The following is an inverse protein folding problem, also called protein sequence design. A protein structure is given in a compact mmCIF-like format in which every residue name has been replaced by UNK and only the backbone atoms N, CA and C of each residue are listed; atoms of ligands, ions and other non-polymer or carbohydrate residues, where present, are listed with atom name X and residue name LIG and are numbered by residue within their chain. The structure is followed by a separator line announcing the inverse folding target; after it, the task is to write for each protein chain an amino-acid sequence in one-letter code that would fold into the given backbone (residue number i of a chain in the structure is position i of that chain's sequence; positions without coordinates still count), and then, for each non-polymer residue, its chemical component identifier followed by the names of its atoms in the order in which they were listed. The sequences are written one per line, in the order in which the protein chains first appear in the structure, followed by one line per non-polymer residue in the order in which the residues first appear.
data_IF_166112700168
#
_entry.id   IF_166112700168
#
_cell.length_a   1.000
_cell.length_b   1.000
_cell.length_c   1.000
_cell.angle_alpha   90.00
_cell.angle_beta   90.00
_cell.angle_gamma   90.00
#
_symmetry.space_group_name_H-M   'P 1'
#
loop_
_entity.id
_entity.type
_entity.pdbx_description
1 polymer ?
#
# COMPACT_ATOMS: atom_id res chain seq x y z
N UNK A 1 1.73 12.16 17.17
CA UNK A 1 1.63 12.04 15.79
C UNK A 1 1.03 11.35 15.10
N UNK A 2 -0.36 11.41 14.40
CA UNK A 2 -0.73 10.44 13.82
C UNK A 2 -1.38 11.07 12.77
N UNK A 3 -1.21 9.55 11.78
CA UNK A 3 -1.38 9.70 10.11
C UNK A 3 -3.25 9.31 10.31
N UNK A 4 -4.21 10.30 9.80
CA UNK A 4 -5.31 10.06 10.33
C UNK A 4 -6.06 9.63 9.01
N UNK A 5 -5.43 9.40 7.71
CA UNK A 5 -5.50 8.98 6.79
C UNK A 5 -4.69 9.27 5.31
N UNK A 6 -4.67 8.20 4.32
CA UNK A 6 -3.84 8.54 3.28
C UNK A 6 -4.79 8.11 2.43
N UNK A 7 -5.73 8.97 1.95
CA UNK A 7 -6.65 9.52 0.59
C UNK A 7 -5.38 9.52 -0.53
N UNK A 8 -5.65 8.30 -1.42
CA UNK A 8 -4.45 8.21 -2.56
C UNK A 8 -5.19 8.33 -3.91
N UNK A 9 -5.75 9.82 -4.18
CA UNK A 9 -5.71 10.65 -5.34
C UNK A 9 -4.52 10.88 -5.85
N UNK A 10 -3.84 9.82 -7.08
CA UNK A 10 -3.18 9.65 -7.66
C UNK A 10 -3.87 9.71 -9.46
N UNK A 11 -4.77 10.82 -9.88
CA UNK A 11 -5.12 11.29 -10.87
C UNK A 11 -4.31 11.40 -12.24
N UNK A 12 -4.37 10.72 -13.19
CA UNK A 12 -3.67 10.94 -14.45
C UNK A 12 -2.94 12.67 -14.58
N UNK A 13 -2.08 12.79 -15.29
CA UNK A 13 -1.28 13.50 -15.73
C UNK A 13 -0.51 14.96 -14.69
N UNK A 14 -0.91 15.48 -13.39
CA UNK A 14 -0.19 16.14 -12.46
C UNK A 14 -0.18 15.73 -11.27
N UNK A 15 0.96 15.38 -11.35
CA UNK A 15 2.10 14.90 -9.84
C UNK A 15 2.00 15.04 -8.37
N UNK A 16 0.79 14.78 -8.12
CA UNK A 16 0.57 15.47 -6.67
C UNK A 16 -0.26 14.50 -5.75
N UNK A 17 1.01 13.89 -4.52
CA UNK A 17 0.26 12.98 -3.67
C UNK A 17 0.22 14.17 -2.45
N UNK A 18 -1.38 13.53 -2.09
CA UNK A 18 -2.03 15.18 -1.35
C UNK A 18 -2.17 14.17 -0.04
N UNK A 19 -1.72 14.50 1.21
CA UNK A 19 -2.03 14.00 2.39
C UNK A 19 -2.76 14.25 3.28
N UNK A 20 -3.82 14.18 4.57
CA UNK A 20 -4.77 14.71 5.17
C UNK A 20 -3.81 14.56 6.18
N UNK A 21 -3.35 15.70 6.65
CA UNK A 21 -2.43 16.03 7.95
C UNK A 21 -2.97 16.84 9.00
N UNK A 22 -3.26 16.40 10.23
CA UNK A 22 -4.17 17.35 11.29
C UNK A 22 -5.16 18.22 11.13
N UNK A 23 -6.12 17.69 10.07
CA UNK A 23 -7.18 18.74 9.82
C UNK A 23 -6.91 19.46 7.81
N UNK A 24 -5.42 19.09 7.61
CA UNK A 24 -5.30 19.61 6.14
C UNK A 24 -4.36 19.48 5.34
N UNK A 25 -4.64 19.23 3.90
CA UNK A 25 -4.28 18.49 2.75
C UNK A 25 -3.06 18.96 2.66
N UNK A 26 -1.82 18.56 2.84
CA UNK A 26 -0.46 18.99 2.35
C UNK A 26 0.31 18.03 1.22
N UNK A 27 0.90 18.76 0.71
CA UNK A 27 2.19 18.25 -0.19
C UNK A 27 3.26 17.83 0.28
N UNK A 28 3.69 16.72 0.88
CA UNK A 28 4.76 16.31 1.86
C UNK A 28 5.73 16.15 0.91
N UNK A 29 7.01 16.43 1.36
CA UNK A 29 8.21 15.80 0.77
C UNK A 29 8.01 14.58 0.63
N UNK A 30 8.73 13.76 -0.01
CA UNK A 30 8.63 12.20 0.05
C UNK A 30 10.64 11.56 -0.47
N UNK A 31 10.42 11.22 0.96
CA UNK A 31 11.53 10.37 1.23
C UNK A 31 11.51 8.75 0.57
N UNK A 32 12.84 8.46 0.26
CA UNK A 32 13.17 6.58 0.24
C UNK A 32 12.97 5.93 -1.47
N UNK A 33 11.84 5.14 -1.30
CA UNK A 33 11.68 4.39 -2.42
C UNK A 33 9.89 4.57 -2.23
N UNK A 34 9.33 5.47 -2.91
CA UNK A 34 7.60 5.46 -2.92
C UNK A 34 7.55 4.41 -4.00
N UNK A 35 6.40 4.09 -4.20
CA UNK A 35 5.72 3.38 -5.42
C UNK A 35 5.46 4.05 -6.74
N UNK A 36 5.54 3.40 -7.97
CA UNK A 36 5.01 4.30 -8.97
C UNK A 36 3.69 4.64 -8.85
N UNK A 37 3.16 5.27 -9.71
CA UNK A 37 2.05 5.41 -10.15
C UNK A 37 0.89 4.49 -9.88
N UNK A 38 0.00 4.04 -8.88
CA UNK A 38 -0.57 3.02 -8.42
C UNK A 38 -1.69 3.20 -8.33
N UNK A 39 -2.85 2.89 -8.35
CA UNK A 39 -4.27 2.96 -8.40
C UNK A 39 -4.75 1.34 -7.66
N UNK A 40 -6.27 1.50 -7.14
CA UNK A 40 -7.01 0.37 -6.89
C UNK A 40 -6.32 -0.51 -5.38
N UNK A 41 -5.35 -0.41 -4.85
CA UNK A 41 -4.89 -0.53 -4.09
C UNK A 41 -5.05 -0.40 -2.91
N UNK A 42 -4.89 -1.27 -1.81
CA UNK A 42 -5.01 -1.42 -0.07
C UNK A 42 -4.13 -0.28 1.03
N UNK A 43 -4.53 0.36 1.46
CA UNK A 43 -3.52 0.89 2.52
C UNK A 43 -4.06 0.80 3.65
N UNK A 44 -3.52 0.72 5.14
CA UNK A 44 -3.94 0.22 6.27
C UNK A 44 -3.34 0.92 7.33
N UNK A 45 -3.34 1.96 8.04
CA UNK A 45 -2.68 2.29 9.70
C UNK A 45 -1.77 1.07 10.34
N UNK A 46 -0.67 1.05 10.32
CA UNK A 46 -0.26 -0.21 11.40
C UNK A 46 -0.09 0.21 12.78
N UNK A 47 0.44 1.62 12.21
CA UNK A 47 1.16 2.95 13.95
C UNK A 47 0.24 4.15 13.82
N UNK A 48 0.75 4.57 14.89
CA UNK A 48 0.31 6.57 15.06
C UNK A 48 0.86 7.28 13.70
N UNK A 49 2.53 6.84 13.28
CA UNK A 49 3.25 7.44 12.00
C UNK A 49 2.98 6.41 11.18
N UNK A 50 3.23 5.12 11.26
CA UNK A 50 3.14 4.28 10.08
C UNK A 50 1.89 3.45 8.87
N UNK A 51 1.96 3.31 8.00
CA UNK A 51 0.86 2.52 7.29
C UNK A 51 1.95 1.87 5.86
N UNK A 52 1.20 0.59 5.82
CA UNK A 52 1.22 -0.49 4.88
C UNK A 52 0.47 -0.26 3.48
N UNK A 53 0.76 -0.28 2.69
CA UNK A 53 0.26 -0.46 1.41
C UNK A 53 0.69 -1.65 0.93
N UNK A 54 -0.39 -2.35 0.28
CA UNK A 54 -0.48 -3.26 -0.88
C UNK A 54 -1.17 -3.69 -1.90
N UNK A 55 -0.70 -4.06 -3.26
CA UNK A 55 -0.91 -4.25 -4.17
C UNK A 55 -1.99 -3.39 -4.78
N UNK A 56 -2.79 -3.14 -5.69
CA UNK A 56 -3.12 -2.09 -6.93
C UNK A 56 -2.87 -2.70 -8.20
N UNK A 57 -2.74 -1.75 -9.16
CA UNK A 57 -2.69 -1.62 -10.72
C UNK A 57 -1.55 -0.27 -10.98
N UNK A 58 -0.45 -0.73 -11.54
CA UNK A 58 0.44 -0.17 -11.77
C UNK A 58 0.63 -0.26 -13.45
N UNK A 59 0.91 0.91 -14.07
CA UNK A 59 0.99 1.10 -15.79
C UNK A 59 2.24 0.18 -15.81
N UNK A 60 1.87 -0.66 -17.20
CA UNK A 60 3.26 -1.49 -17.81
C UNK A 60 4.11 -0.54 -17.99
N UNK A 61 5.37 -1.12 -18.71
CA UNK A 61 6.34 -0.88 -19.50
C UNK A 61 6.22 -0.83 -20.57
N UNK A 62 5.51 -1.59 -21.20
CA UNK A 62 5.05 -0.96 -22.76
C UNK A 62 3.78 -0.23 -22.72
N UNK A 63 3.29 0.45 -21.57
CA UNK A 63 1.96 1.20 -21.41
C UNK A 63 1.31 0.51 -22.56
N UNK A 64 0.49 -0.72 -22.98
CA UNK A 64 -0.87 -1.31 -23.12
C UNK A 64 -1.32 -2.03 -22.37
N UNK A 65 -1.22 -1.91 -21.40
CA UNK A 65 -2.01 -2.35 -19.98
C UNK A 65 -1.32 -2.25 -18.77
N UNK A 66 -2.27 -1.76 -17.81
CA UNK A 66 -2.59 -1.72 -16.43
C UNK A 66 -1.89 -2.86 -16.05
N UNK A 67 -0.98 -3.33 -15.03
CA UNK A 67 -0.59 -4.76 -14.36
C UNK A 67 -1.05 -4.88 -13.05
N UNK A 68 -1.77 -5.63 -12.30
CA UNK A 68 -1.69 -6.13 -11.20
C UNK A 68 -0.54 -6.63 -10.43
N UNK A 69 -0.47 -5.94 -8.79
CA UNK A 69 1.07 -6.07 -8.52
C UNK A 69 0.73 -6.99 -7.03
N UNK A 70 1.57 -7.14 -6.75
CA UNK A 70 1.92 -7.63 -5.15
C UNK A 70 3.14 -7.19 -4.07
N UNK A 71 3.40 -6.17 -4.37
CA UNK A 71 4.35 -5.37 -3.83
C UNK A 71 4.00 -5.07 -2.48
N UNK A 72 4.63 -5.07 -1.49
CA UNK A 72 4.33 -4.27 -0.27
C UNK A 72 5.05 -2.75 -0.28
N UNK A 73 4.59 -1.71 0.27
CA UNK A 73 5.18 -1.19 0.69
C UNK A 73 4.67 -0.22 2.31
N UNK A 74 5.76 0.05 3.01
CA UNK A 74 5.95 1.03 4.19
C UNK A 74 5.59 2.48 3.84
N UNK A 75 5.03 3.18 4.39
CA UNK A 75 5.12 4.63 4.63
C UNK A 75 5.31 4.85 6.13
N UNK A 76 5.76 5.94 6.50
CA UNK A 76 6.53 6.08 7.85
C UNK A 76 6.56 8.16 7.65
N UNK A 77 5.94 8.53 8.84
CA UNK A 77 5.79 10.09 9.04
C UNK A 77 7.50 10.18 9.74
N UNK A 78 8.70 10.76 9.04
CA UNK A 78 9.73 11.10 9.52
C UNK A 78 9.42 12.54 10.22
N UNK A 79 8.81 13.60 9.66
CA UNK A 79 8.66 14.77 10.23
C UNK A 79 7.12 15.30 10.04
N UNK A 80 7.00 16.38 10.18
CA UNK A 80 5.23 17.02 10.31
C UNK A 80 5.19 16.94 8.38
N UNK A 81 6.24 17.07 7.87
CA UNK A 81 6.24 17.32 6.30
C UNK A 81 6.76 16.49 5.30
N UNK A 82 7.27 15.08 6.00
CA UNK A 82 7.68 14.55 5.56
C UNK A 82 7.62 13.09 5.50
N UNK A 83 7.50 12.26 4.78
CA UNK A 83 6.67 10.95 4.27
C UNK A 83 8.16 10.10 3.63
N UNK A 84 8.76 9.16 4.78
CA UNK A 84 9.28 7.79 3.78
C UNK A 84 8.36 6.23 3.53
N UNK A 85 8.83 6.68 2.08
CA UNK A 85 8.34 5.32 1.41
C UNK A 85 9.91 4.41 1.57
N UNK A 86 9.44 2.72 1.56
CA UNK A 86 9.99 1.57 1.78
C UNK A 86 9.22 0.75 0.80
N UNK A 87 9.98 -0.05 0.27
CA UNK A 87 9.32 -1.41 -0.87
C UNK A 87 9.90 -2.31 -0.14
N UNK A 88 8.52 -2.69 0.91
CA UNK A 88 9.17 -4.39 1.18
C UNK A 88 9.25 -5.27 0.95
N UNK A 89 10.69 -5.57 0.05
CA UNK A 89 10.94 -6.47 -0.61
C UNK A 89 10.23 -8.12 0.26
N UNK A 90 9.18 -8.88 -0.74
CA UNK A 90 9.10 -9.98 0.28
C UNK A 90 10.07 -11.16 0.93
N UNK A 91 9.76 -11.45 2.42
CA UNK A 91 10.92 -12.02 3.36
C UNK A 91 11.39 -13.03 2.48
N UNK A 92 12.92 -13.26 2.80
CA UNK A 92 13.09 -14.99 1.87
C UNK A 92 12.43 -15.61 3.34
N UNK A 93 10.99 -15.58 3.14
CA UNK A 93 10.17 -16.50 4.24
C UNK A 93 10.68 -17.78 3.85
N UNK A 94 10.72 -18.50 5.34
CA UNK A 94 11.00 -19.97 5.40
C UNK A 94 10.07 -20.24 4.61
N UNK A 95 9.83 -21.50 3.72
CA UNK A 95 9.17 -22.04 2.66
C UNK A 95 7.82 -22.03 3.30
N UNK A 96 7.54 -21.98 4.52
CA UNK A 96 6.03 -22.25 4.66
C UNK A 96 5.24 -21.41 4.44
N UNK A 97 5.09 -19.85 4.69
CA UNK A 97 4.76 -18.83 4.56
C UNK A 97 4.13 -18.15 3.18
N UNK A 98 3.03 -18.22 2.52
CA UNK A 98 3.23 -17.99 0.65
C UNK A 98 2.92 -16.72 0.96
N UNK A 99 3.96 -16.09 0.21
CA UNK A 99 3.29 -14.38 -0.57
C UNK A 99 2.43 -14.27 -1.04
N UNK A 100 1.28 -13.34 -0.55
CA UNK A 100 0.61 -13.25 -1.33
C UNK A 100 0.49 -12.73 -2.79
N UNK A 101 -0.35 -13.39 -3.70
CA UNK A 101 -0.77 -13.10 -5.37
C UNK A 101 -1.42 -11.48 -5.81
N UNK A 102 -0.81 -10.98 -6.65
CA UNK A 102 -0.93 -9.90 -7.26
C UNK A 102 -2.17 -9.73 -7.43
N UNK A 103 -2.88 -8.75 -6.87
CA UNK A 103 -4.40 -7.97 -6.55
C UNK A 103 -4.58 -6.78 -6.33
N UNK A 104 -5.45 -6.45 -7.02
CA UNK A 104 -6.70 -5.03 -6.50
C UNK A 104 -7.72 -4.97 -5.84
N UNK A 105 -8.34 -4.38 -5.72
CA UNK A 105 -10.21 -4.25 -5.47
C UNK A 105 -10.13 -4.85 -4.26
N UNK A 106 -9.11 -5.53 -3.38
CA UNK A 106 -9.14 -5.85 -2.17
C UNK A 106 -9.54 -5.06 -1.17
N UNK A 107 -10.05 -5.79 0.40
CA UNK A 107 -9.61 -4.95 1.54
C UNK A 107 -8.84 -5.63 2.51
N UNK A 108 -8.53 -4.67 3.38
CA UNK A 108 -7.16 -4.46 4.03
C UNK A 108 -7.80 -3.99 5.63
N UNK A 109 -7.18 -4.47 6.69
CA UNK A 109 -7.49 -4.02 7.89
C UNK A 109 -6.21 -4.65 9.22
N UNK A 110 -6.04 -4.29 10.37
CA UNK A 110 -5.57 -4.59 10.68
C UNK A 110 -5.91 -5.13 12.42
N UNK A 111 -5.55 -5.65 13.10
CA UNK A 111 -5.85 -6.52 13.93
C UNK A 111 -4.66 -5.75 15.11
N UNK A 112 -5.08 -4.85 16.16
CA UNK A 112 -4.72 -3.96 16.75
C UNK A 112 -4.14 -5.00 18.31
N UNK A 113 -2.93 -5.52 17.96
CA UNK A 113 -2.41 -6.14 19.45
C UNK A 113 -0.94 -5.58 19.31
N UNK A 114 0.03 -6.38 19.99
CA UNK A 114 1.57 -5.91 21.02
C UNK A 114 2.05 -6.44 19.41
N UNK A 115 1.61 -7.30 18.36
CA UNK A 115 2.35 -7.19 16.93
C UNK A 115 1.10 -6.91 15.97
N UNK A 116 0.78 -5.79 15.24
CA UNK A 116 -0.20 -5.74 14.99
C UNK A 116 -0.30 -6.69 13.68
N UNK A 117 -1.30 -7.45 13.38
CA UNK A 117 -1.50 -8.52 12.32
C UNK A 117 -2.35 -7.95 11.04
N UNK A 118 -1.71 -7.82 9.92
CA UNK A 118 -2.43 -7.15 8.66
C UNK A 118 -3.46 -8.31 8.52
N UNK A 119 -4.92 -8.55 7.84
CA UNK A 119 -5.51 -9.35 7.33
C UNK A 119 -6.19 -8.40 6.01
N UNK A 120 -6.21 -9.56 5.24
CA UNK A 120 -6.19 -8.90 3.83
C UNK A 120 -7.45 -9.99 2.98
N UNK A 121 -8.85 -9.66 2.57
CA UNK A 121 -9.45 -10.65 2.05
C UNK A 121 -10.00 -9.79 0.75
N UNK A 122 -10.38 -11.39 -0.11
CA UNK A 122 -10.83 -10.56 -1.99
C UNK A 122 -10.09 -10.42 -3.11
N UNK A 123 -10.52 -9.42 -3.65
CA UNK A 123 -9.67 -8.81 -4.45
C UNK A 123 -9.90 -9.82 -5.97
N UNK A 124 -9.40 -9.10 -7.08
CA UNK A 124 -9.32 -9.45 -8.29
C UNK A 124 -7.88 -9.32 -8.58
N UNK A 125 -6.98 -10.90 -9.33
CA UNK A 125 -6.04 -11.12 -9.77
C UNK A 125 -5.67 -10.60 -10.70
N UNK A 126 -5.20 -11.43 -11.79
CA UNK A 126 -4.43 -11.15 -13.17
C UNK A 126 -5.88 -12.06 -13.51
N UNK A 127 -6.46 -11.24 -15.04
CA UNK A 127 -7.39 -12.24 -15.77
C UNK A 127 -8.80 -11.81 -15.16
N UNK A 128 -8.82 -10.70 -14.23
CA UNK A 128 -10.26 -10.63 -13.56
C UNK A 128 -10.68 -11.34 -12.77
N UNK A 129 -9.61 -12.82 -12.44
CA UNK A 129 -9.94 -13.98 -11.47
C UNK A 129 -10.20 -13.07 -9.94
N UNK A 130 -11.19 -13.76 -9.27
CA UNK A 130 -11.51 -13.15 -8.13
C UNK A 130 -10.72 -14.10 -6.91
N UNK A 131 -9.93 -13.16 -6.72
CA UNK A 131 -8.81 -14.02 -5.25
C UNK A 131 -9.88 -14.05 -3.87
N UNK A 132 -9.67 -15.72 -3.32
CA UNK A 132 -10.50 -15.98 -1.90
C UNK A 132 -9.63 -16.37 -1.18
N UNK A 133 -8.11 -16.17 -1.02
CA UNK A 133 -7.42 -16.12 -0.01
C UNK A 133 -7.52 -15.33 1.06
N UNK A 134 -7.19 -15.52 2.34
CA UNK A 134 -6.89 -14.57 3.44
C UNK A 134 -5.19 -14.43 3.53
N UNK A 135 -4.84 -13.26 4.14
CA UNK A 135 -3.21 -13.27 4.29
C UNK A 135 -3.49 -12.64 5.84
N UNK A 136 -2.63 -13.14 6.62
CA UNK A 136 -1.74 -12.83 7.66
C UNK A 136 -0.65 -12.32 7.63
N UNK A 137 -0.08 -11.47 7.70
CA UNK A 137 1.19 -10.35 8.26
C UNK A 137 1.35 -9.88 9.23
N UNK A 138 2.13 -10.66 9.95
CA UNK A 138 2.64 -9.96 11.53
C UNK A 138 4.20 -9.62 11.16
#
# INVERSE_FOLDING_TARGET
MEIFGICSVILNNSNYTIYFYLGQWIIPTISGQCCPPTSVFAIQKITNNKAVMFGGVVPSDDGRSDIDVNTVYTCQLESDTTIHWESVKGPVVPASIQWPVERHKHAITSIISDSPTLVMIGGEGNDDQLVNDSLLLS
#
